data_IF_871946423198
#
_entry.id   IF_871946423198
#
_cell.length_a   1.000
_cell.length_b   1.000
_cell.length_c   1.000
_cell.angle_alpha   90.00
_cell.angle_beta   90.00
_cell.angle_gamma   90.00
#
_symmetry.space_group_name_H-M   'P 1'
#
loop_
_entity.id
_entity.type
_entity.pdbx_description
1 polymer ?
#
# COMPACT_ATOMS: atom_id res chain seq x y z
N UNK A 1 -14.13 5.11 2.39
CA UNK A 1 -13.17 3.94 1.95
C UNK A 1 -12.05 5.05 1.27
N UNK A 2 -10.64 4.51 1.38
CA UNK A 2 -9.58 4.78 1.28
C UNK A 2 -9.43 5.84 -0.31
N UNK A 3 -9.09 7.09 -0.11
CA UNK A 3 -9.34 7.39 -1.79
C UNK A 3 -8.20 6.91 -2.48
N UNK A 4 -7.17 6.70 -2.22
CA UNK A 4 -5.91 5.96 -3.03
C UNK A 4 -5.90 4.84 -3.53
N UNK A 5 -6.73 4.29 -3.12
CA UNK A 5 -6.96 2.90 -3.80
C UNK A 5 -8.48 2.35 -4.70
N UNK A 6 -9.46 3.77 -4.55
CA UNK A 6 -10.87 3.49 -4.78
C UNK A 6 -10.95 3.40 -6.35
N UNK A 7 -11.24 2.83 -6.52
CA UNK A 7 -12.04 2.51 -8.63
C UNK A 7 -13.62 2.45 -7.96
N UNK A 8 -13.86 3.03 -9.47
CA UNK A 8 -15.33 3.33 -9.30
C UNK A 8 -16.32 2.19 -9.45
N UNK A 9 -16.05 1.17 -10.26
CA UNK A 9 -16.64 -0.23 -10.85
C UNK A 9 -15.76 -1.32 -10.14
N UNK A 10 -15.09 -1.20 -9.16
CA UNK A 10 -14.10 -2.24 -8.71
C UNK A 10 -14.41 -2.06 -6.85
N UNK A 11 -14.94 -3.15 -6.58
CA UNK A 11 -15.31 -3.20 -4.84
C UNK A 11 -13.51 -3.25 -4.56
N UNK A 12 -12.66 -2.44 -4.50
CA UNK A 12 -11.67 -2.85 -3.56
C UNK A 12 -11.92 -2.69 -2.19
N UNK A 13 -11.32 -4.01 -1.35
CA UNK A 13 -11.18 -3.72 0.18
C UNK A 13 -9.63 -3.77 0.16
N UNK A 14 -8.85 -2.98 1.40
CA UNK A 14 -7.93 -2.97 1.46
C UNK A 14 -7.44 -2.40 2.58
N UNK A 15 -6.24 -2.07 3.13
CA UNK A 15 -5.57 -1.96 4.78
C UNK A 15 -4.19 -0.96 3.67
N UNK A 16 -3.89 0.66 4.53
CA UNK A 16 -2.65 1.31 4.33
C UNK A 16 -2.02 0.70 5.68
N UNK A 17 -0.70 0.89 5.13
CA UNK A 17 0.37 0.38 6.41
C UNK A 17 1.46 1.67 6.38
N UNK A 18 1.97 2.01 7.68
CA UNK A 18 3.44 3.17 7.37
C UNK A 18 4.21 3.06 8.56
N UNK A 19 5.25 1.98 8.46
CA UNK A 19 5.99 1.53 9.31
C UNK A 19 8.09 2.06 9.22
N UNK A 20 7.90 2.90 11.12
CA UNK A 20 9.09 3.66 10.67
C UNK A 20 10.16 2.46 10.97
N UNK A 21 11.50 2.47 10.41
CA UNK A 21 12.20 1.63 10.42
C UNK A 21 13.17 1.71 11.72
N UNK A 22 13.83 0.70 12.15
CA UNK A 22 14.09 1.13 13.86
C UNK A 22 15.99 1.23 13.13
N UNK A 23 16.30 2.10 13.16
CA UNK A 23 18.36 2.33 13.42
C UNK A 23 18.56 3.18 14.61
N UNK A 24 20.23 2.94 14.57
CA UNK A 24 20.53 3.21 16.00
C UNK A 24 21.22 4.46 15.90
N UNK A 25 21.73 5.33 16.86
CA UNK A 25 21.88 6.40 16.80
C UNK A 25 23.79 6.00 17.37
N UNK A 26 24.48 7.33 17.43
CA UNK A 26 25.80 6.85 17.18
C UNK A 26 26.10 6.37 18.64
N UNK A 27 25.84 6.25 19.51
CA UNK A 27 25.93 5.49 21.01
C UNK A 27 25.56 4.50 20.85
N UNK A 28 24.61 3.67 19.73
CA UNK A 28 24.45 2.16 19.67
C UNK A 28 22.83 1.99 20.10
N UNK A 29 23.07 3.04 20.62
CA UNK A 29 20.98 3.00 21.16
C UNK A 29 20.22 3.04 19.58
N UNK A 30 19.09 1.82 20.09
CA UNK A 30 17.90 1.71 18.71
C UNK A 30 16.74 2.56 19.14
N UNK A 31 16.02 3.02 18.64
CA UNK A 31 14.73 3.91 17.69
C UNK A 31 14.29 3.70 16.49
N UNK A 32 13.38 4.53 16.64
CA UNK A 32 12.43 4.55 15.22
C UNK A 32 13.27 5.90 14.51
N UNK A 33 13.76 5.41 12.37
CA UNK A 33 13.68 6.33 11.85
C UNK A 33 12.65 7.46 11.41
N UNK A 34 13.04 8.78 11.20
CA UNK A 34 12.21 9.64 10.98
C UNK A 34 12.08 9.46 9.60
N UNK A 35 13.07 9.20 8.72
CA UNK A 35 13.19 9.23 7.53
C UNK A 35 13.41 8.02 6.75
N UNK A 36 13.73 6.46 7.41
CA UNK A 36 13.66 5.75 6.85
C UNK A 36 12.50 5.06 6.97
N UNK A 37 11.23 5.04 6.22
CA UNK A 37 10.01 4.25 6.40
C UNK A 37 9.99 3.04 4.72
N UNK A 38 8.59 2.09 5.59
CA UNK A 38 8.32 1.36 4.99
C UNK A 38 6.57 1.64 4.84
N UNK A 39 5.84 1.94 3.62
CA UNK A 39 4.77 2.34 3.07
C UNK A 39 4.37 1.46 2.46
N UNK A 40 3.20 0.81 2.76
CA UNK A 40 2.08 -0.37 2.19
C UNK A 40 1.15 -0.22 2.25
N UNK A 41 0.39 -1.20 1.32
CA UNK A 41 -0.68 -1.28 1.29
C UNK A 41 -0.88 -2.73 0.95
N UNK A 42 -2.04 -3.87 1.66
CA UNK A 42 -2.68 -4.72 1.76
C UNK A 42 -4.28 -5.09 0.83
N UNK A 43 -4.85 -5.26 0.19
CA UNK A 43 -6.41 -5.46 -0.13
C UNK A 43 -6.15 -6.21 -1.30
N UNK A 44 -7.76 -6.46 -1.74
CA UNK A 44 -7.97 -7.56 -2.62
C UNK A 44 -9.38 -6.81 -3.43
N UNK A 45 -9.99 -7.67 -4.14
CA UNK A 45 -10.77 -7.56 -5.16
C UNK A 45 -11.89 -8.44 -5.90
N UNK A 46 -12.36 -8.63 -6.29
CA UNK A 46 -13.93 -7.69 -5.75
C UNK A 46 -14.27 -8.37 -4.56
N UNK A 47 -14.48 -7.27 -3.56
CA UNK A 47 -14.76 -7.39 -2.11
C UNK A 47 -15.84 -9.03 -1.56
N UNK A 48 -17.05 -8.71 -2.49
CA UNK A 48 -17.83 -9.99 -2.09
C UNK A 48 -17.17 -11.56 -2.47
N UNK A 49 -16.77 -11.47 -3.35
CA UNK A 49 -15.86 -12.43 -4.12
C UNK A 49 -14.45 -12.47 -4.71
N UNK A 50 -13.43 -12.38 -3.43
CA UNK A 50 -11.96 -12.09 -4.01
C UNK A 50 -11.28 -12.70 -4.91
N UNK A 51 -11.02 -12.54 -6.13
CA UNK A 51 -10.15 -13.23 -6.84
C UNK A 51 -8.63 -12.78 -7.21
N UNK A 52 -8.31 -11.92 -6.72
CA UNK A 52 -6.80 -11.59 -6.19
C UNK A 52 -6.85 -11.17 -4.96
N UNK A 53 -5.26 -11.11 -4.49
CA UNK A 53 -4.55 -9.96 -3.04
C UNK A 53 -3.31 -9.54 -3.50
N UNK A 54 -3.80 -8.34 -3.51
CA UNK A 54 -2.01 -7.49 -3.52
C UNK A 54 -1.56 -6.89 -2.38
N UNK A 55 -0.32 -7.21 -2.46
CA UNK A 55 0.37 -5.99 -1.00
C UNK A 55 1.71 -5.78 -2.24
N UNK A 56 1.90 -4.24 -1.77
CA UNK A 56 2.12 -3.32 -2.23
C UNK A 56 2.96 -2.78 -1.28
N UNK A 57 4.47 -3.07 -1.26
CA UNK A 57 5.85 -2.49 -0.45
C UNK A 57 6.25 -1.05 -1.23
N UNK A 58 6.93 -0.25 -0.64
CA UNK A 58 7.27 0.48 -1.22
C UNK A 58 8.41 1.31 0.37
N UNK A 59 9.74 1.01 -0.30
CA UNK A 59 10.74 1.05 0.67
C UNK A 59 11.75 2.33 0.71
N UNK A 60 11.21 3.33 1.94
CA UNK A 60 12.54 4.39 2.12
C UNK A 60 11.75 5.47 0.96
N UNK A 61 10.58 5.61 0.52
CA UNK A 61 9.52 6.75 -0.27
C UNK A 61 10.33 8.31 0.03
N UNK A 62 10.80 8.86 -1.07
CA UNK A 62 11.35 10.05 -0.75
C UNK A 62 10.15 11.42 -1.03
N UNK A 63 9.27 11.62 -1.37
CA UNK A 63 8.53 12.86 -1.56
C UNK A 63 7.40 12.42 -1.01
N UNK A 64 7.31 11.67 -0.21
CA UNK A 64 6.05 11.12 0.55
C UNK A 64 6.30 10.47 1.47
N UNK A 65 5.55 9.60 2.80
CA UNK A 65 5.76 8.51 3.57
C UNK A 65 4.80 7.85 3.90
N UNK A 66 3.36 8.47 3.62
CA UNK A 66 2.55 7.55 4.34
C UNK A 66 1.64 6.85 3.30
N UNK A 67 1.34 5.56 3.98
CA UNK A 67 1.22 4.32 2.59
C UNK A 67 -0.21 4.53 2.19
N UNK A 68 -1.32 5.47 2.41
CA UNK A 68 -2.45 6.22 1.38
C UNK A 68 -1.84 6.94 0.02
N UNK A 69 -0.55 7.29 0.39
CA UNK A 69 -0.50 8.57 -0.72
C UNK A 69 0.82 7.90 -1.47
N UNK A 70 1.43 7.07 -0.85
CA UNK A 70 2.79 6.07 -1.78
C UNK A 70 2.18 5.15 -2.19
N UNK A 71 1.38 4.05 -1.43
CA UNK A 71 1.71 2.81 -1.85
C UNK A 71 -0.12 2.45 -2.31
N UNK A 72 -1.23 2.80 -2.09
CA UNK A 72 -2.32 2.74 -2.45
C UNK A 72 -2.52 3.36 -3.82
N UNK A 73 -1.83 4.44 -4.65
CA UNK A 73 -2.17 4.40 -5.94
C UNK A 73 -1.72 3.11 -6.70
N UNK A 74 -0.71 2.67 -6.30
CA UNK A 74 -0.04 1.77 -7.28
C UNK A 74 -0.85 0.25 -7.01
N UNK A 75 -1.82 0.57 -5.86
CA UNK A 75 -2.59 -0.96 -5.71
C UNK A 75 -3.74 -0.31 -6.73
N UNK A 76 -3.95 0.35 -7.19
CA UNK A 76 -5.24 0.67 -7.88
C UNK A 76 -4.79 0.68 -9.21
N UNK A 77 -3.50 1.08 -9.76
CA UNK A 77 -3.13 0.73 -10.97
C UNK A 77 -2.91 -1.19 -11.62
N UNK A 78 -2.52 -1.94 -10.25
CA UNK A 78 -2.24 -2.96 -10.44
C UNK A 78 -3.88 -3.59 -10.72
N UNK A 79 -4.68 -3.21 -9.83
CA UNK A 79 -6.33 -3.91 -9.75
C UNK A 79 -6.85 -4.00 -10.94
N UNK A 80 -6.41 -2.65 -12.10
CA UNK A 80 -7.21 -1.74 -13.10
C UNK A 80 -6.17 -3.22 -13.99
N UNK A 81 -5.23 -3.25 -14.14
CA UNK A 81 -4.38 -4.14 -14.78
C UNK A 81 -4.98 -5.52 -14.68
N UNK A 82 -4.92 -5.98 -13.60
CA UNK A 82 -5.51 -7.33 -13.45
C UNK A 82 -6.76 -7.31 -13.78
N UNK A 83 -7.58 -6.73 -13.74
CA UNK A 83 -9.40 -6.78 -14.05
C UNK A 83 -9.62 -7.31 -15.89
N UNK A 84 -8.70 -6.91 -16.64
CA UNK A 84 -8.08 -7.49 -18.17
C UNK A 84 -8.48 -8.63 -17.85
N UNK A 85 -8.03 -9.50 -16.61
CA UNK A 85 -7.27 -10.72 -16.95
C UNK A 85 -8.18 -12.11 -15.90
N UNK A 86 -8.92 -10.85 -14.82
CA UNK A 86 -9.88 -11.78 -14.12
C UNK A 86 -11.07 -11.11 -13.86
N UNK A 87 -11.40 -10.23 -14.23
CA UNK A 87 -12.69 -9.62 -14.54
C UNK A 87 -13.37 -9.36 -12.81
N UNK A 88 -12.56 -8.41 -12.45
CA UNK A 88 -12.94 -7.28 -11.66
C UNK A 88 -13.74 -6.62 -11.08
N UNK A 89 -14.31 -5.93 -12.26
CA UNK A 89 -15.96 -5.63 -12.05
C UNK A 89 -16.91 -6.71 -11.79
#
# INVERSE_FOLDING_TARGET
MYSGAKIEDIEVFGKTGTAEKIVADEEGNLGYSKDQVVASFIGGAPFDQPKVTILVIVNNPKDAIFGNIVAAPWAKEIFLALDQYFSLK
#
